data_IF_024831637337
#
_entry.id   IF_024831637337
#
_cell.length_a   1.000
_cell.length_b   1.000
_cell.length_c   1.000
_cell.angle_alpha   90.00
_cell.angle_beta   90.00
_cell.angle_gamma   90.00
#
_symmetry.space_group_name_H-M   'P 1'
#
loop_
_entity.id
_entity.type
_entity.pdbx_description
1 polymer ?
#
# COMPACT_ATOMS: atom_id res chain seq x y z
N UNK A 1 -2.77 3.08 -2.71
CA UNK A 1 -2.87 4.20 -1.75
C UNK A 1 -1.26 4.42 -1.55
N UNK A 2 -1.53 5.67 -1.43
CA UNK A 2 0.13 6.25 -0.55
C UNK A 2 0.08 5.88 0.86
N UNK A 3 0.61 5.40 0.98
CA UNK A 3 0.56 5.20 3.16
C UNK A 3 1.87 5.22 3.96
N UNK A 4 2.08 5.87 4.92
CA UNK A 4 2.76 6.37 5.83
C UNK A 4 2.42 5.74 7.31
N UNK A 5 3.60 5.75 8.33
CA UNK A 5 3.37 5.31 9.70
C UNK A 5 2.01 6.56 10.01
N UNK A 6 1.45 5.85 11.35
CA UNK A 6 0.73 7.33 11.67
C UNK A 6 1.57 8.74 12.33
N UNK A 7 3.03 8.32 12.74
CA UNK A 7 3.16 9.56 13.51
C UNK A 7 4.03 10.33 12.31
N UNK A 8 3.74 9.98 11.35
CA UNK A 8 4.24 10.45 9.58
C UNK A 8 3.89 12.17 9.95
N UNK A 9 4.37 13.68 9.55
CA UNK A 9 4.35 14.73 9.89
C UNK A 9 2.58 14.87 8.51
N UNK A 10 2.70 14.10 7.36
CA UNK A 10 1.16 14.51 6.11
C UNK A 10 0.42 13.56 6.75
N UNK A 11 0.78 12.79 7.76
CA UNK A 11 -0.48 11.91 7.96
C UNK A 11 -2.27 13.01 8.63
N UNK A 12 -1.90 13.80 9.09
CA UNK A 12 -2.60 15.25 9.95
C UNK A 12 -3.08 15.48 8.55
N UNK A 13 -2.63 16.00 7.61
CA UNK A 13 -3.29 16.71 6.65
C UNK A 13 -4.37 16.00 5.88
N UNK A 14 -5.44 16.98 5.62
CA UNK A 14 -6.70 16.68 4.57
C UNK A 14 -6.44 16.72 3.29
N UNK A 15 -5.10 17.32 3.08
CA UNK A 15 -4.80 16.90 1.00
C UNK A 15 -3.50 17.19 0.98
N UNK A 16 -3.05 16.01 0.43
CA UNK A 16 -1.87 16.46 -0.22
C UNK A 16 -1.29 16.31 -1.25
N UNK A 17 -1.36 17.21 -2.00
CA UNK A 17 -0.61 17.29 -3.87
C UNK A 17 0.82 16.59 -3.73
N UNK A 18 0.93 15.64 -5.02
CA UNK A 18 1.72 15.37 -5.61
C UNK A 18 3.13 15.85 -5.19
N UNK A 19 3.03 17.15 -5.28
CA UNK A 19 4.46 17.54 -5.64
C UNK A 19 4.91 17.61 -3.80
N UNK A 20 4.31 17.60 -3.02
CA UNK A 20 5.25 16.86 -1.47
C UNK A 20 5.51 16.13 -1.61
N UNK A 21 4.81 15.21 -2.08
CA UNK A 21 5.75 13.61 -1.97
C UNK A 21 7.05 13.86 -2.37
N UNK A 22 7.65 14.36 -3.79
CA UNK A 22 8.85 14.16 -4.11
C UNK A 22 9.68 14.06 -3.42
N UNK A 23 10.09 14.90 -2.27
CA UNK A 23 10.78 15.05 -1.03
C UNK A 23 11.38 14.08 -0.35
N UNK A 24 10.08 13.20 0.06
CA UNK A 24 9.43 12.09 0.82
C UNK A 24 10.66 10.90 0.66
N UNK A 25 10.98 10.22 1.48
CA UNK A 25 12.18 9.07 1.59
C UNK A 25 10.61 8.08 0.89
N UNK A 26 10.77 7.50 -0.33
CA UNK A 26 10.16 6.14 -0.68
C UNK A 26 10.65 4.95 -1.09
N UNK A 27 9.99 3.72 -0.44
CA UNK A 27 10.10 2.89 -0.24
C UNK A 27 9.57 1.99 -1.50
N UNK A 28 10.05 1.65 -2.03
CA UNK A 28 9.50 0.85 -4.10
C UNK A 28 9.23 -0.28 -4.07
N UNK A 29 8.06 -1.05 -5.03
CA UNK A 29 8.37 -2.18 -5.38
C UNK A 29 9.74 -1.83 -6.32
N UNK A 30 9.95 -3.37 -6.73
CA UNK A 30 10.67 -3.84 -7.69
C UNK A 30 10.78 -3.07 -9.09
N UNK A 31 11.39 -2.95 -9.67
CA UNK A 31 11.24 -2.47 -11.20
C UNK A 31 10.69 -3.71 -12.24
N UNK A 32 9.61 -3.03 -13.05
CA UNK A 32 8.67 -4.23 -13.74
C UNK A 32 7.56 -4.27 -12.94
N UNK A 33 7.57 -3.84 -11.72
CA UNK A 33 6.16 -3.88 -10.80
C UNK A 33 5.29 -3.21 -11.46
N UNK A 34 4.08 -3.19 -11.73
CA UNK A 34 2.95 -2.29 -11.71
C UNK A 34 2.84 -1.07 -10.82
N UNK A 35 2.81 -1.46 -9.32
CA UNK A 35 3.28 -0.61 -8.53
C UNK A 35 4.71 0.34 -8.46
N UNK A 36 5.37 -0.01 -8.97
CA UNK A 36 6.48 0.49 -9.55
C UNK A 36 6.50 1.61 -10.68
N UNK A 37 5.52 1.33 -11.85
CA UNK A 37 5.55 1.74 -12.61
C UNK A 37 4.20 2.92 -12.34
N UNK A 38 3.44 2.75 -11.63
CA UNK A 38 2.31 3.81 -10.54
C UNK A 38 2.93 4.73 -10.16
N UNK A 39 4.23 4.75 -9.39
CA UNK A 39 5.13 5.32 -8.15
C UNK A 39 5.70 6.58 -9.41
N UNK A 40 6.31 5.92 -10.31
CA UNK A 40 7.04 6.61 -11.43
C UNK A 40 6.09 7.62 -12.16
N UNK A 41 5.22 7.05 -12.98
CA UNK A 41 3.83 7.70 -13.59
C UNK A 41 3.40 8.96 -12.14
N UNK A 42 3.51 8.92 -11.33
CA UNK A 42 3.14 10.02 -9.76
C UNK A 42 3.87 11.03 -9.97
N UNK A 43 4.77 10.91 -10.45
CA UNK A 43 6.27 11.89 -10.74
C UNK A 43 6.64 12.17 -12.46
N UNK A 44 6.15 12.22 -13.36
CA UNK A 44 5.87 11.98 -14.50
C UNK A 44 6.09 13.71 -14.96
N UNK A 45 5.66 14.64 -14.54
CA UNK A 45 6.40 16.50 -14.43
C UNK A 45 7.44 16.27 -14.39
N UNK A 46 8.67 15.80 -14.26
CA UNK A 46 9.81 16.21 -13.75
C UNK A 46 10.39 16.02 -12.80
N UNK A 47 9.39 15.74 -11.83
CA UNK A 47 10.18 15.57 -10.75
C UNK A 47 10.22 14.09 -10.48
N UNK A 48 11.23 13.68 -9.41
CA UNK A 48 11.54 11.71 -9.37
C UNK A 48 10.86 11.82 -7.68
N UNK A 49 10.84 10.60 -7.23
CA UNK A 49 10.64 10.06 -6.11
C UNK A 49 12.23 9.64 -5.42
N UNK A 50 12.14 10.24 -4.35
CA UNK A 50 13.31 9.60 -3.26
C UNK A 50 13.11 8.39 -3.20
N UNK A 51 13.65 7.62 -3.57
CA UNK A 51 13.71 5.92 -3.14
C UNK A 51 14.53 5.55 -2.42
N UNK A 52 14.61 5.45 -1.40
CA UNK A 52 15.57 5.17 -0.30
C UNK A 52 15.78 3.54 0.35
N UNK A 53 14.75 2.84 -0.30
CA UNK A 53 14.74 0.78 -0.17
C UNK A 53 14.04 0.79 -1.36
N UNK A 54 14.28 -0.56 -1.86
CA UNK A 54 13.21 -1.49 -3.27
C UNK A 54 13.19 -2.74 -2.01
N UNK A 55 12.22 -3.04 -2.80
CA UNK A 55 11.97 -4.40 -2.08
C UNK A 55 10.54 -5.40 -3.20
N UNK A 56 10.77 -6.84 -3.62
CA UNK A 56 9.86 -7.65 -3.62
C UNK A 56 8.36 -7.80 -2.88
N UNK A 57 8.68 -7.75 -1.43
CA UNK A 57 7.89 -8.07 -0.46
C UNK A 57 7.05 -6.78 -0.21
N UNK A 58 5.78 -7.67 -0.40
CA UNK A 58 4.57 -6.28 0.14
C UNK A 58 4.91 -6.49 1.67
N UNK A 59 5.21 -7.40 2.42
CA UNK A 59 5.68 -7.52 4.04
C UNK A 59 6.25 -6.64 4.07
N UNK A 60 7.80 -6.71 3.55
CA UNK A 60 9.07 -5.63 3.67
C UNK A 60 8.88 -4.27 3.83
N UNK A 61 8.15 -3.85 2.62
CA UNK A 61 7.81 -2.71 2.52
C UNK A 61 6.83 -2.30 4.04
N UNK A 62 5.76 -2.96 3.93
CA UNK A 62 4.85 -2.35 4.83
C UNK A 62 5.70 -2.58 6.36
N UNK A 63 6.37 -3.34 6.68
CA UNK A 63 7.64 -3.11 8.36
C UNK A 63 8.30 -2.09 7.92
N UNK A 64 9.14 -1.47 6.67
CA UNK A 64 10.01 -0.59 6.22
C UNK A 64 9.11 0.70 6.86
N UNK A 65 7.52 1.19 6.23
CA UNK A 65 6.93 2.03 6.54
C UNK A 65 6.39 2.41 8.08
N UNK A 66 5.74 1.02 8.61
CA UNK A 66 5.42 0.77 9.99
C UNK A 66 6.77 1.49 11.18
N UNK A 67 8.02 1.25 10.64
CA UNK A 67 9.23 1.49 11.11
C UNK A 67 9.56 3.09 11.18
N UNK A 68 8.74 4.08 9.90
CA UNK A 68 9.15 5.59 9.78
C UNK A 68 10.00 5.51 8.86
N UNK A 69 10.35 4.33 8.31
CA UNK A 69 11.51 4.92 7.02
C UNK A 69 11.15 5.67 5.63
N UNK A 70 9.55 5.60 5.44
CA UNK A 70 9.55 6.40 4.23
C UNK A 70 7.90 6.15 4.28
N UNK A 71 7.40 6.33 3.08
CA UNK A 71 6.42 6.20 2.42
C UNK A 71 5.98 5.29 1.35
N UNK A 72 5.26 4.47 1.12
CA UNK A 72 4.83 3.82 0.11
C UNK A 72 3.66 3.84 -1.04
N UNK A 73 3.98 3.46 -1.91
CA UNK A 73 2.64 3.11 -2.88
C UNK A 73 2.17 1.53 -2.60
N UNK A 74 1.65 1.25 -1.99
CA UNK A 74 0.39 0.22 -1.81
C UNK A 74 -0.79 -0.27 -2.18
N UNK A 75 -1.30 -1.87 -2.56
CA UNK A 75 -2.77 -2.28 -2.91
C UNK A 75 -3.50 -2.00 -1.50
N UNK A 76 -4.70 -1.63 -1.58
CA UNK A 76 -5.55 -1.26 -0.48
C UNK A 76 -5.68 -2.50 0.43
N UNK A 77 -5.75 -3.97 -0.64
CA UNK A 77 -6.53 -5.18 -0.38
C UNK A 77 -5.08 -5.96 0.20
N UNK A 78 -3.98 -5.11 0.72
CA UNK A 78 -2.63 -5.63 0.81
C UNK A 78 -2.15 -5.31 2.03
N UNK A 79 -3.23 -3.77 2.54
CA UNK A 79 -3.15 -3.24 4.03
C UNK A 79 -4.14 -3.45 5.31
N UNK A 80 -4.77 -4.26 4.99
CA UNK A 80 -6.71 -3.96 5.42
C UNK A 80 -6.35 -4.13 7.31
N UNK A 81 -5.39 -4.98 7.14
CA UNK A 81 -5.16 -5.35 9.01
C UNK A 81 -4.40 -3.88 9.37
N UNK A 82 -3.42 -3.76 8.98
CA UNK A 82 -2.67 -2.49 9.37
C UNK A 82 -3.41 -1.24 9.35
N UNK A 83 -3.85 -0.94 8.46
CA UNK A 83 -4.96 0.06 8.80
C UNK A 83 -6.09 -0.23 9.49
N UNK A 84 -6.34 -1.32 10.00
CA UNK A 84 -7.61 -1.27 11.40
C UNK A 84 -7.04 -1.49 12.46
N UNK A 85 -5.73 -2.00 12.66
CA UNK A 85 -4.75 -1.61 13.76
C UNK A 85 -4.10 -0.44 13.70
N UNK A 86 -4.24 0.55 13.40
CA UNK A 86 -3.58 1.95 13.16
C UNK A 86 -2.34 1.74 13.14
N UNK A 87 -1.60 1.00 12.36
CA UNK A 87 -0.17 0.55 12.07
C UNK A 87 0.51 1.57 11.20
N UNK A 88 -0.52 1.77 9.92
CA UNK A 88 -0.61 2.51 9.07
C UNK A 88 -1.32 3.10 8.36
N UNK A 89 -1.27 4.45 7.90
CA UNK A 89 -2.53 5.52 7.75
C UNK A 89 -2.18 5.82 5.64
N UNK A 90 -3.38 5.94 5.28
CA UNK A 90 -3.77 6.34 4.16
C UNK A 90 -3.23 8.09 3.88
N UNK A 91 -2.81 8.57 3.38
CA UNK A 91 -2.70 10.23 2.92
C UNK A 91 -3.67 9.93 2.02
N UNK A 92 -4.03 11.56 2.34
CA UNK A 92 -5.30 11.59 0.92
C UNK A 92 -4.42 12.96 0.19
N UNK A 93 -3.60 11.54 -0.79
CA UNK A 93 -2.79 12.04 -2.21
C UNK A 93 -4.43 12.82 -2.86
N UNK A 94 -4.25 14.28 -3.61
CA UNK A 94 -4.94 14.40 -4.85
C UNK A 94 -4.71 13.46 -5.87
N UNK A 95 -5.81 13.02 -6.60
CA UNK A 95 -5.78 12.07 -7.79
C UNK A 95 -5.62 10.85 -7.25
N UNK A 96 -5.84 10.58 -5.94
CA UNK A 96 -6.05 8.77 -5.31
C UNK A 96 -7.40 8.82 -4.99
N UNK A 97 -8.19 7.23 -4.64
CA UNK A 97 -7.65 6.68 -5.36
C UNK A 97 -7.13 5.89 -6.65
N UNK A 98 -5.95 5.33 -6.84
CA UNK A 98 -5.67 4.37 -8.15
C UNK A 98 -6.67 3.52 -8.24
N UNK A 99 -7.68 3.48 -9.58
CA UNK A 99 -8.28 2.30 -9.53
C UNK A 99 -7.58 1.53 -10.47
N UNK A 100 -7.91 0.26 -9.93
CA UNK A 100 -7.48 -0.88 -11.35
C UNK A 100 -8.52 -1.80 -10.61
N UNK A 101 -8.66 -2.40 -11.80
CA UNK A 101 -9.28 -3.84 -12.04
C UNK A 101 -8.50 -4.61 -12.17
N UNK A 102 -9.17 -6.19 -11.28
CA UNK A 102 -8.65 -7.42 -11.71
C UNK A 102 -9.01 -8.21 -12.70
N UNK A 103 -8.68 -9.18 -13.75
CA UNK A 103 -8.80 -9.57 -15.02
C UNK A 103 -9.04 -11.10 -14.89
N UNK A 104 -9.61 -12.22 -15.07
CA UNK A 104 -9.27 -13.70 -15.26
C UNK A 104 -9.23 -13.22 -16.60
N UNK A 105 -7.93 -13.67 -17.54
CA UNK A 105 -7.44 -14.34 -18.60
C UNK A 105 -6.89 -15.86 -18.88
N UNK A 106 -7.34 -15.61 -20.05
CA UNK A 106 -6.92 -17.26 -20.88
C UNK A 106 -6.39 -17.10 -21.95
N UNK A 107 -5.87 -18.11 -22.57
CA UNK A 107 -5.04 -18.31 -23.81
C UNK A 107 -5.90 -18.08 -24.98
N UNK A 108 -6.10 -16.89 -25.91
CA UNK A 108 -6.71 -17.08 -27.11
C UNK A 108 -6.58 -18.64 -27.60
N UNK A 109 -7.56 -19.86 -28.44
CA UNK A 109 -7.11 -20.42 -29.03
C UNK A 109 -6.81 -21.84 -28.01
N UNK A 110 -6.54 -21.64 -26.67
CA UNK A 110 -7.02 -22.92 -25.96
C UNK A 110 -8.83 -23.56 -25.54
N UNK A 111 -8.71 -24.33 -25.98
CA UNK A 111 -10.03 -24.56 -25.22
C UNK A 111 -10.48 -24.81 -23.82
N UNK A 112 -10.94 -24.01 -23.27
CA UNK A 112 -11.83 -24.26 -22.07
C UNK A 112 -11.66 -25.42 -21.38
N UNK A 113 -11.93 -26.06 -20.66
CA UNK A 113 -12.17 -27.02 -20.03
C UNK A 113 -13.80 -27.01 -19.38
N UNK A 114 -14.73 -27.54 -18.84
CA UNK A 114 -15.91 -27.22 -18.11
C UNK A 114 -15.60 -27.17 -16.60
N UNK A 115 -14.64 -27.52 -15.87
CA UNK A 115 -14.29 -26.60 -14.74
C UNK A 115 -13.71 -25.73 -14.67
N UNK A 116 -12.66 -25.09 -16.15
CA UNK A 116 -11.78 -23.44 -16.08
C UNK A 116 -13.35 -22.45 -16.64
N UNK A 117 -14.35 -23.19 -17.04
CA UNK A 117 -15.42 -22.28 -17.16
C UNK A 117 -15.78 -22.09 -15.53
N UNK A 118 -16.57 -23.08 -15.19
CA UNK A 118 -16.93 -22.62 -14.00
C UNK A 118 -15.97 -21.64 -13.01
N UNK A 119 -14.95 -21.84 -12.64
CA UNK A 119 -13.94 -21.01 -11.93
C UNK A 119 -14.01 -19.65 -12.29
N UNK A 120 -13.59 -19.16 -13.81
CA UNK A 120 -13.71 -18.07 -14.42
C UNK A 120 -15.04 -17.27 -13.67
N UNK A 121 -16.01 -18.13 -14.17
CA UNK A 121 -17.84 -17.46 -13.61
C UNK A 121 -17.84 -17.46 -12.27
N UNK A 122 -16.75 -18.10 -11.54
CA UNK A 122 -17.32 -17.91 -9.89
C UNK A 122 -16.50 -16.74 -9.63
N UNK A 123 -15.34 -16.60 -9.87
CA UNK A 123 -14.16 -15.62 -10.21
C UNK A 123 -15.30 -14.37 -10.28
N UNK A 124 -15.63 -14.29 -11.52
CA UNK A 124 -16.53 -13.13 -12.14
C UNK A 124 -17.67 -12.71 -11.43
N UNK A 125 -18.17 -13.86 -10.76
CA UNK A 125 -19.69 -13.30 -9.63
C UNK A 125 -19.27 -13.49 -8.61
N UNK A 126 -18.54 -14.46 -7.43
CA UNK A 126 -18.00 -13.85 -6.46
C UNK A 126 -16.86 -13.39 -5.85
N UNK A 127 -16.21 -12.87 -6.42
CA UNK A 127 -14.94 -12.60 -6.43
C UNK A 127 -14.85 -11.15 -5.45
N UNK A 128 -15.81 -10.49 -6.09
CA UNK A 128 -15.74 -9.21 -5.10
C UNK A 128 -16.39 -9.25 -3.58
N UNK A 129 -17.63 -10.26 -3.80
CA UNK A 129 -18.22 -10.17 -1.94
C UNK A 129 -17.36 -11.12 -1.22
N UNK A 130 -16.45 -11.78 -1.83
CA UNK A 130 -15.35 -12.19 -0.91
C UNK A 130 -14.47 -11.47 -1.02
N UNK A 131 -14.11 -10.76 -1.62
CA UNK A 131 -13.45 -9.56 -1.25
C UNK A 131 -13.89 -8.71 0.14
N UNK A 132 -15.23 -7.87 -0.12
CA UNK A 132 -15.94 -7.61 0.83
C UNK A 132 -16.13 -8.01 1.97
N UNK A 133 -15.83 -9.65 2.03
CA UNK A 133 -15.79 -10.44 3.23
C UNK A 133 -14.92 -10.54 3.99
N UNK A 134 -13.78 -10.50 3.01
CA UNK A 134 -12.59 -10.74 3.55
C UNK A 134 -11.89 -8.68 4.09
N UNK A 135 -12.47 -7.97 3.96
CA UNK A 135 -12.24 -6.20 4.73
C UNK A 135 -13.32 -6.53 5.85
N UNK A 136 -14.40 -6.65 5.65
CA UNK A 136 -15.03 -6.79 6.61
C UNK A 136 -14.76 -7.72 7.84
N UNK A 137 -14.01 -8.66 7.80
CA UNK A 137 -13.57 -9.19 8.83
C UNK A 137 -12.59 -8.81 9.70
N UNK A 138 -11.32 -7.82 8.48
CA UNK A 138 -10.77 -7.36 9.49
C UNK A 138 -11.42 -6.31 10.03
N UNK A 139 -12.28 -5.38 9.75
CA UNK A 139 -13.14 -4.48 10.77
C UNK A 139 -13.69 -5.02 11.84
N UNK A 140 -14.32 -6.31 12.27
CA UNK A 140 -14.30 -7.02 12.89
C UNK A 140 -13.33 -7.43 14.01
N UNK A 141 -12.17 -7.40 13.85
CA UNK A 141 -10.99 -7.92 14.68
C UNK A 141 -11.04 -7.23 16.02
N UNK A 142 -11.37 -6.04 16.40
CA UNK A 142 -11.02 -5.19 17.55
C UNK A 142 -10.99 -6.00 18.56
N UNK A 143 -10.71 -4.98 19.80
CA UNK A 143 -10.84 -4.60 21.02
C UNK A 143 -11.07 -3.22 20.79
N UNK A 144 -11.90 -2.27 21.27
CA UNK A 144 -11.75 -0.97 21.65
C UNK A 144 -10.76 -0.31 21.87
N UNK A 145 -9.71 -0.26 22.20
CA UNK A 145 -8.50 0.50 23.03
C UNK A 145 -7.35 -0.17 22.63
N UNK A 146 -6.26 0.00 21.30
CA UNK A 146 -5.06 -0.47 21.39
C UNK A 146 -4.57 0.86 20.50
N UNK A 147 -4.25 1.87 20.91
CA UNK A 147 -3.12 2.56 20.29
C UNK A 147 -1.93 2.00 20.27
N UNK A 148 -1.49 1.96 19.43
CA UNK A 148 -0.13 1.70 18.80
C UNK A 148 0.66 2.89 19.02
N UNK A 149 1.26 2.49 20.40
CA UNK A 149 2.87 3.63 20.29
C UNK A 149 4.23 3.61 19.37
N UNK A 150 4.19 4.11 18.79
CA UNK A 150 5.28 3.50 18.26
C UNK A 150 6.61 3.93 18.60
N UNK A 151 7.73 2.75 18.84
CA UNK A 151 8.65 3.01 19.65
C UNK A 151 9.67 4.51 19.36
N UNK A 152 9.71 5.11 20.22
CA UNK A 152 10.66 6.38 19.91
C UNK A 152 11.96 6.03 19.99
N UNK A 153 12.69 6.85 18.86
CA UNK A 153 14.14 6.10 18.70
C UNK A 153 14.68 7.36 19.41
N UNK A 154 15.26 6.68 20.74
CA UNK A 154 16.15 7.16 21.48
C UNK A 154 17.75 7.73 20.68
N UNK A 155 17.30 9.19 20.11
CA UNK A 155 18.78 9.64 19.53
C UNK A 155 19.24 9.39 20.91
N UNK A 156 20.86 8.90 20.89
CA UNK A 156 21.62 8.32 21.55
C UNK A 156 22.95 9.45 21.13
N UNK A 157 22.30 10.90 21.39
CA UNK A 157 23.96 11.66 21.71
C UNK A 157 25.31 11.13 22.49
N UNK A 158 25.84 10.75 21.83
CA UNK A 158 26.84 10.43 21.69
C UNK A 158 27.92 11.35 21.51
N UNK A 159 28.44 12.58 22.33
CA UNK A 159 29.71 13.28 22.04
C UNK A 159 31.24 12.58 22.36
N UNK A 160 31.74 13.52 21.58
CA UNK A 160 33.46 13.15 21.99
C UNK A 160 34.23 12.46 20.80
N UNK A 161 34.88 13.25 19.92
CA UNK A 161 35.96 13.42 19.13
C UNK A 161 35.40 12.74 17.60
#
# INVERSE_FOLDING_TARGET
MIVVAPAHPLAGQASVPPGLLAGEPFIAREEGSGARQLMDGLFSDGRAARVVMTSGSNETIKQAVMAGMGLALISRHAIGLELHLGLLRILPVDGFPLMRSWFVAHRAGMPLLPIHRRLCAFVAERGQAIIDELERSYAALAPADSAFTAPTTRSTSAAVL
#
